data_IF_977700219013
#
_entry.id   IF_977700219013
#
_cell.length_a   1.000
_cell.length_b   1.000
_cell.length_c   1.000
_cell.angle_alpha   90.00
_cell.angle_beta   90.00
_cell.angle_gamma   90.00
#
_symmetry.space_group_name_H-M   'P 1'
#
loop_
_entity.id
_entity.type
_entity.pdbx_description
1 polymer ?
#
# COMPACT_ATOMS: atom_id res chain seq x y z
N UNK A 1 0.14 -8.24 5.55
CA UNK A 1 1.48 -7.51 5.64
C UNK A 1 2.27 -7.46 7.56
N UNK A 2 0.91 -7.21 8.42
CA UNK A 2 1.16 -7.03 9.42
C UNK A 2 2.26 -7.94 10.70
N UNK A 3 1.75 -9.23 10.80
CA UNK A 3 2.70 -10.29 10.76
C UNK A 3 4.47 -10.58 10.66
N UNK A 4 4.30 -9.94 9.57
CA UNK A 4 5.61 -10.40 8.58
C UNK A 4 6.45 -8.92 9.09
N UNK A 5 5.74 -7.65 9.29
CA UNK A 5 6.21 -6.79 9.79
C UNK A 5 6.85 -6.52 11.44
N UNK A 6 6.06 -7.37 11.97
CA UNK A 6 6.37 -7.59 13.50
C UNK A 6 7.10 -8.86 13.28
N UNK A 7 7.14 -9.68 12.32
CA UNK A 7 8.17 -10.76 13.22
C UNK A 7 9.60 -10.44 12.76
N UNK A 8 9.81 -9.41 11.76
CA UNK A 8 11.09 -8.55 11.20
C UNK A 8 11.12 -7.66 12.59
N UNK A 9 10.39 -6.76 13.10
CA UNK A 9 10.86 -5.58 13.70
C UNK A 9 11.26 -7.03 15.49
N UNK A 10 10.53 -8.26 15.34
CA UNK A 10 11.31 -8.88 16.27
C UNK A 10 12.86 -9.79 16.37
N UNK A 11 13.40 -9.07 15.02
CA UNK A 11 14.63 -9.37 14.85
C UNK A 11 15.39 -7.92 14.82
N UNK A 12 15.36 -6.96 15.29
CA UNK A 12 16.13 -5.92 15.15
C UNK A 12 16.16 -4.48 13.75
N UNK A 13 14.74 -5.04 13.04
CA UNK A 13 14.56 -4.41 12.12
C UNK A 13 13.48 -3.15 12.34
N UNK A 14 14.01 -1.96 11.68
CA UNK A 14 12.74 -0.78 11.80
C UNK A 14 12.19 -1.13 10.60
N UNK A 15 11.26 -0.65 11.10
CA UNK A 15 9.53 -1.24 9.84
C UNK A 15 8.78 -0.41 9.75
N UNK A 16 8.51 0.47 8.92
CA UNK A 16 7.77 1.67 8.57
C UNK A 16 6.64 1.09 7.25
N UNK A 17 5.50 1.55 7.73
CA UNK A 17 4.56 0.83 6.67
C UNK A 17 3.94 2.37 6.22
N UNK A 18 3.80 2.27 4.78
CA UNK A 18 3.13 3.51 3.51
C UNK A 18 2.35 3.49 3.17
N UNK A 19 1.34 4.42 3.18
CA UNK A 19 -0.28 3.91 2.77
C UNK A 19 -1.13 5.74 3.67
N UNK A 20 -2.46 5.15 2.55
CA UNK A 20 -3.30 6.15 3.01
C UNK A 20 -3.22 6.60 5.17
N UNK A 21 -3.94 7.40 5.43
CA UNK A 21 -4.35 8.05 6.74
C UNK A 21 -4.98 6.75 7.35
N UNK A 22 -6.14 5.94 7.03
CA UNK A 22 -7.15 5.23 7.78
C UNK A 22 -6.42 3.85 8.30
N UNK A 23 -5.22 3.65 7.13
CA UNK A 23 -4.56 2.38 7.39
C UNK A 23 -3.77 2.72 9.36
N UNK A 24 -3.44 4.24 9.43
CA UNK A 24 -2.37 4.81 10.71
C UNK A 24 -2.88 3.73 12.27
N UNK A 25 -4.12 3.78 12.47
CA UNK A 25 -4.65 3.14 13.71
C UNK A 25 -4.19 2.22 13.56
N UNK A 26 -4.88 1.10 12.25
CA UNK A 26 -4.37 -0.50 12.75
C UNK A 26 -2.66 -0.62 13.03
N UNK A 27 -1.78 0.09 11.92
CA UNK A 27 -0.62 0.03 11.85
C UNK A 27 -0.03 0.43 13.67
N UNK A 28 -0.26 1.53 14.09
CA UNK A 28 0.21 1.88 15.68
C UNK A 28 -0.68 0.77 16.78
N UNK A 29 -1.66 0.26 15.94
CA UNK A 29 -2.14 -0.86 17.61
C UNK A 29 -1.03 -1.91 17.27
N UNK A 30 -0.13 -2.34 16.56
CA UNK A 30 0.35 -3.52 16.43
C UNK A 30 2.00 -3.38 16.48
N UNK A 31 2.13 -1.67 16.94
CA UNK A 31 3.49 -1.25 17.50
C UNK A 31 4.52 -0.91 16.31
N UNK A 32 4.05 -0.34 15.09
CA UNK A 32 5.00 -0.43 14.00
C UNK A 32 4.72 1.13 13.66
N UNK A 33 5.70 1.26 12.85
CA UNK A 33 5.65 2.56 12.41
C UNK A 33 5.38 3.28 10.89
N UNK A 34 4.35 4.22 10.87
CA UNK A 34 3.45 4.55 10.02
C UNK A 34 3.73 6.19 9.54
N UNK A 35 3.97 5.71 8.03
CA UNK A 35 4.43 7.32 6.95
C UNK A 35 2.94 7.08 6.53
N UNK A 36 2.03 8.41 5.79
CA UNK A 36 1.09 8.90 5.07
C UNK A 36 1.33 8.90 3.83
N UNK A 37 0.19 8.72 2.66
CA UNK A 37 1.20 8.95 1.58
C UNK A 37 0.06 8.80 0.93
N UNK A 38 -0.28 10.11 0.54
CA UNK A 38 -1.75 10.46 -0.58
C UNK A 38 -2.88 11.28 0.64
N UNK A 39 -3.14 11.80 1.72
CA UNK A 39 -3.27 12.38 2.94
C UNK A 39 -4.12 12.99 2.16
N UNK A 40 -3.93 13.77 0.92
CA UNK A 40 -4.90 15.09 0.36
C UNK A 40 -5.73 14.82 -0.44
N UNK A 41 -5.52 13.39 -0.90
CA UNK A 41 -6.77 12.60 -2.42
C UNK A 41 -7.24 11.71 -1.37
N UNK A 42 -6.87 10.99 -0.32
CA UNK A 42 -7.13 9.88 0.57
C UNK A 42 -7.39 10.77 1.94
N UNK A 43 -8.07 11.79 2.56
CA UNK A 43 -8.27 12.05 3.87
C UNK A 43 -8.69 10.65 4.86
N UNK A 44 -8.43 11.37 5.94
CA UNK A 44 -9.36 10.37 6.85
C UNK A 44 -11.10 9.94 6.28
N UNK A 45 -11.41 8.88 6.78
CA UNK A 45 -12.53 7.82 6.10
C UNK A 45 -12.80 7.78 5.02
N UNK A 46 -11.97 8.25 4.04
CA UNK A 46 -12.33 7.59 2.48
C UNK A 46 -12.04 6.45 2.48
N UNK A 47 -11.42 5.50 2.77
CA UNK A 47 -11.42 3.87 2.30
C UNK A 47 -12.57 3.34 3.11
N UNK A 48 -13.30 3.93 4.01
CA UNK A 48 -14.66 3.76 3.98
C UNK A 48 -15.72 4.12 3.25
N UNK A 49 -15.32 5.01 2.71
CA UNK A 49 -16.51 6.20 1.98
C UNK A 49 -16.28 5.07 0.64
N UNK A 50 -15.06 4.80 -0.05
CA UNK A 50 -15.36 4.15 -1.37
C UNK A 50 -15.80 2.32 -1.07
N UNK A 51 -15.77 1.85 0.19
CA UNK A 51 -15.87 0.88 0.21
C UNK A 51 -17.45 0.81 0.21
N UNK A 52 -17.84 2.09 0.97
CA UNK A 52 -19.44 2.23 1.00
C UNK A 52 -19.93 2.35 -0.68
N UNK A 53 -18.94 3.16 -1.55
CA UNK A 53 -19.68 3.49 -2.89
C UNK A 53 -19.70 1.82 -3.56
N UNK A 54 -18.56 1.62 -3.25
CA UNK A 54 -18.51 0.23 -4.45
C UNK A 54 -19.49 -0.80 -4.26
N UNK A 55 -20.22 -1.05 -2.52
CA UNK A 55 -21.19 -1.94 -2.03
C UNK A 55 -22.41 -1.64 -2.69
N UNK A 56 -22.59 -0.38 -3.38
CA UNK A 56 -23.52 0.08 -4.20
C UNK A 56 -23.97 -0.13 -5.90
N UNK A 57 -22.58 -1.26 -6.16
CA UNK A 57 -22.25 -1.43 -7.52
C UNK A 57 -22.27 -2.79 -7.65
N UNK A 58 -22.38 -3.41 -8.98
CA UNK A 58 -22.47 -4.17 -9.73
C UNK A 58 -21.63 -4.58 -10.60
N UNK A 59 -21.36 -5.87 -10.76
CA UNK A 59 -20.67 -6.27 -12.27
C UNK A 59 -20.18 -5.20 -13.08
N UNK A 60 -19.80 -4.51 -14.38
CA UNK A 60 -18.81 -4.03 -14.82
C UNK A 60 -18.73 -2.56 -14.18
N UNK A 61 -19.92 -1.90 -13.58
CA UNK A 61 -19.64 -0.53 -13.09
C UNK A 61 -18.84 -0.59 -11.59
N UNK A 62 -18.85 -1.62 -11.06
CA UNK A 62 -18.10 -2.30 -10.24
C UNK A 62 -16.82 -2.18 -10.39
N UNK A 63 -16.34 -3.36 -11.29
CA UNK A 63 -15.06 -3.37 -11.79
C UNK A 63 -14.58 -2.06 -12.12
N UNK A 64 -14.95 -1.02 -12.89
CA UNK A 64 -14.38 0.01 -13.37
C UNK A 64 -14.07 1.08 -12.11
N UNK A 65 -14.84 1.16 -11.14
CA UNK A 65 -14.85 2.11 -10.14
C UNK A 65 -13.69 1.52 -8.78
N UNK A 66 -13.41 -0.01 -9.13
CA UNK A 66 -12.38 -0.57 -8.13
C UNK A 66 -11.25 0.00 -9.33
N UNK A 67 -10.69 -0.46 -10.77
CA UNK A 67 -9.56 0.12 -11.37
C UNK A 67 -9.65 1.37 -11.48
N UNK A 68 -10.64 2.72 -11.48
CA UNK A 68 -10.12 3.78 -11.03
C UNK A 68 -9.17 3.90 -9.77
N UNK A 69 -9.88 3.51 -9.36
CA UNK A 69 -9.59 3.43 -7.67
C UNK A 69 -8.41 3.10 -7.50
N UNK A 70 -7.70 1.79 -7.98
CA UNK A 70 -6.21 1.69 -8.22
C UNK A 70 -5.65 2.73 -8.73
N UNK A 71 -5.80 3.22 -9.82
CA UNK A 71 -5.40 4.14 -10.59
C UNK A 71 -5.09 5.50 -9.81
N UNK A 72 -6.01 5.89 -9.58
CA UNK A 72 -5.42 7.14 -8.29
C UNK A 72 -4.42 6.89 -7.51
N UNK A 73 -4.41 5.42 -6.33
CA UNK A 73 -3.84 5.02 -5.38
C UNK A 73 -2.13 5.31 -6.24
N UNK A 74 -2.03 4.80 -7.32
CA UNK A 74 -1.03 4.56 -7.74
C UNK A 74 -0.09 5.29 -8.34
N UNK A 75 -1.41 6.84 -9.00
CA UNK A 75 -0.60 7.65 -9.30
C UNK A 75 0.00 8.54 -8.00
N UNK A 76 -0.70 8.48 -7.27
CA UNK A 76 -0.02 9.27 -6.19
C UNK A 76 0.81 8.67 -5.31
N UNK A 77 0.97 7.37 -4.94
CA UNK A 77 2.09 6.97 -4.27
C UNK A 77 3.07 6.90 -5.62
N UNK A 78 3.63 7.08 -6.76
CA UNK A 78 4.50 7.11 -7.71
C UNK A 78 4.94 9.28 -7.33
N UNK A 79 3.54 9.99 -7.38
CA UNK A 79 4.42 11.21 -7.35
C UNK A 79 4.69 11.46 -5.66
N UNK A 80 4.39 10.73 -4.49
CA UNK A 80 4.81 10.98 -3.15
C UNK A 80 5.95 9.94 -2.48
N UNK A 81 5.72 9.05 -3.35
CA UNK A 81 6.44 7.85 -2.84
C UNK A 81 8.29 8.30 -2.46
N UNK A 82 8.54 8.40 -3.75
CA UNK A 82 10.28 8.76 -3.49
C UNK A 82 10.74 9.70 -2.51
N UNK A 83 9.87 10.68 -2.28
CA UNK A 83 9.98 11.41 -1.30
C UNK A 83 9.69 10.86 -0.05
N UNK A 84 9.10 10.51 0.40
CA UNK A 84 8.59 9.55 1.56
C UNK A 84 9.50 8.81 1.89
N UNK A 85 10.13 7.99 1.00
CA UNK A 85 11.18 6.89 1.33
C UNK A 85 12.24 7.17 1.18
N UNK A 86 12.76 8.40 0.78
CA UNK A 86 14.14 9.21 1.18
C UNK A 86 14.31 9.57 2.53
N UNK A 87 12.72 10.52 2.77
CA UNK A 87 12.70 11.06 4.54
C UNK A 87 13.04 10.37 5.17
N UNK A 88 12.37 8.78 5.05
CA UNK A 88 12.32 7.56 5.95
C UNK A 88 13.55 6.93 6.15
N UNK A 89 14.93 6.96 5.14
CA UNK A 89 15.51 6.49 5.22
C UNK A 89 15.54 5.19 4.93
N UNK A 90 14.26 4.27 4.26
CA UNK A 90 14.36 3.15 4.34
C UNK A 90 15.77 2.36 2.85
N UNK A 91 15.94 1.59 3.75
CA UNK A 91 17.07 0.91 3.02
C UNK A 91 16.44 -0.42 2.00
N UNK A 92 15.44 -0.84 2.01
CA UNK A 92 14.70 -2.33 1.46
C UNK A 92 12.88 -1.94 1.53
N UNK A 93 12.61 -2.14 -0.02
CA UNK A 93 11.27 -2.51 0.75
C UNK A 93 10.48 -4.32 0.55
N UNK A 94 9.52 -4.03 1.19
CA UNK A 94 8.37 -5.27 0.94
C UNK A 94 6.68 -4.48 -0.23
N UNK A 95 6.47 -5.30 -0.95
CA UNK A 95 5.82 -4.49 -1.72
C UNK A 95 4.79 -5.54 -1.79
N UNK A 96 3.39 -4.74 -1.49
CA UNK A 96 1.88 -5.72 -2.22
C UNK A 96 1.90 -6.10 -3.40
N UNK A 97 1.62 -7.12 -3.85
CA UNK A 97 1.19 -7.07 -5.36
C UNK A 97 0.41 -6.65 -5.83
N UNK A 98 -0.99 -5.91 -4.85
CA UNK A 98 -1.96 -5.14 -5.42
C UNK A 98 -1.51 -3.87 -5.46
N UNK A 99 0.25 -3.19 -5.02
CA UNK A 99 -0.14 -2.09 -5.24
C UNK A 99 1.38 -2.05 -5.61
N UNK A 100 2.12 -2.45 -7.03
CA UNK A 100 3.12 -2.48 -8.05
C UNK A 100 3.63 -1.53 -8.08
N UNK A 101 3.36 -0.15 -7.51
CA UNK A 101 3.64 1.20 -8.24
C UNK A 101 5.16 0.90 -6.62
N UNK A 102 4.95 0.56 -5.51
CA UNK A 102 5.88 0.48 -4.74
C UNK A 102 7.51 0.14 -5.28
N UNK A 103 7.40 -0.91 -5.89
CA UNK A 103 8.70 -1.64 -6.93
C UNK A 103 8.93 -0.81 -7.63
N UNK A 104 8.01 0.52 -8.67
CA UNK A 104 8.95 1.33 -9.13
C UNK A 104 9.46 2.71 -8.54
N UNK A 105 8.90 2.76 -7.42
CA UNK A 105 9.75 3.87 -6.41
C UNK A 105 11.33 2.96 -5.99
N UNK A 106 10.44 2.19 -5.73
CA UNK A 106 12.32 1.22 -5.37
C UNK A 106 13.09 1.25 -6.02
N UNK A 107 12.38 1.13 -7.40
CA UNK A 107 13.51 0.98 -8.23
C UNK A 107 14.00 2.48 -9.03
N UNK A 108 13.59 3.23 -8.89
CA UNK A 108 14.01 4.80 -9.24
C UNK A 108 14.92 5.11 -7.84
N UNK A 109 15.06 4.77 -7.10
CA UNK A 109 15.58 5.08 -5.81
C UNK A 109 16.94 4.14 -5.74
N UNK A 110 17.26 2.99 -6.28
CA UNK A 110 18.46 1.52 -6.56
C UNK A 110 18.70 1.23 -5.25
N UNK A 111 17.15 1.03 -4.58
CA UNK A 111 16.68 0.24 -3.58
C UNK A 111 16.86 -1.52 -3.69
N UNK A 112 16.51 -2.48 -3.28
CA UNK A 112 16.02 -3.62 -2.75
C UNK A 112 14.61 -3.31 -2.60
N UNK A 113 13.81 -4.70 -3.59
CA UNK A 113 12.43 -4.97 -3.10
C UNK A 113 12.30 -6.02 -2.94
N UNK A 114 11.46 -6.19 -2.80
CA UNK A 114 10.45 -8.05 -2.73
C UNK A 114 8.73 -7.65 -2.84
N UNK A 115 8.61 -8.48 -3.73
CA UNK A 115 6.80 -8.54 -3.27
C UNK A 115 6.16 -9.62 -3.14
N UNK A 116 5.26 -9.32 -1.90
CA UNK A 116 4.49 -9.99 -1.69
C UNK A 116 3.05 -10.29 -1.78
N UNK A 117 3.01 -11.56 -2.59
CA UNK A 117 1.75 -11.93 -2.70
C UNK A 117 0.89 -12.72 -2.19
N UNK A 118 0.19 -12.21 -1.23
CA UNK A 118 -1.09 -12.53 -0.42
C UNK A 118 -2.52 -12.58 -1.07
N UNK A 119 -2.18 -12.28 -2.12
CA UNK A 119 -4.05 -11.76 -2.83
C UNK A 119 -4.21 -13.24 -4.25
N UNK A 120 -3.94 -14.59 -3.53
CA UNK A 120 -3.69 -15.88 -4.02
C UNK A 120 -5.25 -15.32 -5.20
N UNK A 121 -6.29 -14.90 -5.72
CA UNK A 121 -6.80 -14.95 -6.44
C UNK A 121 -6.44 -14.25 -7.65
N UNK A 122 -4.83 -13.12 -7.75
CA UNK A 122 -4.11 -13.04 -8.61
C UNK A 122 -3.51 -13.94 -9.43
N UNK A 123 -3.33 -14.97 -8.49
CA UNK A 123 -2.26 -15.28 -8.79
C UNK A 123 -3.02 -16.96 -9.48
N UNK A 124 -3.77 -16.73 -10.95
CA UNK A 124 -4.27 -17.83 -11.76
C UNK A 124 -3.19 -18.81 -12.59
N UNK A 125 -3.79 -20.00 -12.28
CA UNK A 125 -3.00 -20.79 -12.91
C UNK A 125 -3.32 -20.93 -14.61
N UNK A 126 -2.85 -21.23 -15.48
CA UNK A 126 -3.31 -21.25 -16.79
C UNK A 126 -4.75 -22.63 -16.92
N UNK A 127 -5.80 -21.92 -17.12
CA UNK A 127 -6.97 -22.57 -17.33
C UNK A 127 -6.85 -23.99 -18.57
#
# INVERSE_FOLDING_TARGET
>A
MLPLGQGLQKKGYQITFFGVPDAETKIRAAKLDFYPIGADIFPLGSTEALFKKLSKLKGIPALQFTINWFYQSAQIFLEEGANALEKTGVEALIVDQINPEGGTVAQLLDIPFITLCSALPFNQEPG
#
